data_IF_646915909251
#
_entry.id   IF_646915909251
#
_cell.length_a   1.000
_cell.length_b   1.000
_cell.length_c   1.000
_cell.angle_alpha   90.00
_cell.angle_beta   90.00
_cell.angle_gamma   90.00
#
_symmetry.space_group_name_H-M   'P 1'
#
loop_
_entity.id
_entity.type
_entity.pdbx_description
1 polymer ?
#
# COMPACT_ATOMS: atom_id res chain seq x y z
N UNK A 1 13.92 14.82 -15.29
CA UNK A 1 14.37 16.03 -14.05
C UNK A 1 14.18 17.39 -14.21
N UNK A 2 14.48 17.94 -15.48
CA UNK A 2 14.38 19.42 -15.65
C UNK A 2 12.84 19.70 -15.94
N UNK A 3 12.08 19.01 -16.37
CA UNK A 3 10.92 19.15 -17.04
C UNK A 3 9.61 18.62 -15.28
N UNK A 4 9.89 17.60 -15.18
CA UNK A 4 9.17 17.37 -13.24
C UNK A 4 9.62 18.44 -12.51
N UNK A 5 10.88 19.14 -12.19
CA UNK A 5 11.01 20.64 -11.43
C UNK A 5 10.18 21.31 -11.99
N UNK A 6 9.70 21.48 -12.63
CA UNK A 6 9.48 22.92 -13.89
C UNK A 6 7.76 22.75 -13.22
N UNK A 7 7.34 21.28 -13.42
CA UNK A 7 6.16 21.06 -12.87
C UNK A 7 5.85 21.20 -11.87
N UNK A 8 6.30 20.21 -10.57
CA UNK A 8 6.57 20.80 -9.24
C UNK A 8 6.43 22.17 -9.17
N UNK A 9 7.28 23.27 -9.71
CA UNK A 9 7.17 24.38 -9.16
C UNK A 9 5.95 25.00 -9.50
N UNK A 10 5.43 24.64 -10.81
CA UNK A 10 3.70 25.23 -11.28
C UNK A 10 3.24 24.78 -10.12
N UNK A 11 3.12 24.06 -9.63
CA UNK A 11 2.33 22.71 -8.46
C UNK A 11 1.87 23.57 -7.64
N UNK A 12 3.45 23.86 -6.99
CA UNK A 12 3.66 24.25 -5.28
C UNK A 12 3.31 25.61 -5.61
N UNK A 13 3.15 26.15 -6.48
CA UNK A 13 3.14 28.26 -6.57
C UNK A 13 1.56 28.58 -6.22
N UNK A 14 1.02 27.24 -7.35
CA UNK A 14 -0.28 27.51 -7.35
C UNK A 14 -1.28 27.03 -6.00
N UNK A 15 -0.56 26.25 -5.56
CA UNK A 15 -0.97 25.63 -4.55
C UNK A 15 -0.85 26.70 -3.06
N UNK A 16 0.43 27.65 -3.05
CA UNK A 16 0.44 28.37 -2.34
C UNK A 16 -0.27 29.75 -2.42
N UNK A 17 -0.71 29.80 -3.50
CA UNK A 17 -1.67 31.17 -4.13
C UNK A 17 -2.75 30.61 -3.88
N UNK A 18 -3.07 29.31 -3.77
CA UNK A 18 -4.94 29.27 -3.48
C UNK A 18 -4.86 28.89 -1.84
N UNK A 19 -3.79 28.90 -0.70
CA UNK A 19 -3.78 29.15 0.29
C UNK A 19 -4.03 30.46 1.04
N UNK A 20 -3.28 31.35 -0.04
CA UNK A 20 -3.43 32.64 0.34
C UNK A 20 -4.63 33.50 -0.17
N UNK A 21 -5.65 32.82 -0.86
CA UNK A 21 -6.95 33.56 -1.75
C UNK A 21 -7.83 33.23 -0.35
N UNK A 22 -7.18 31.80 0.05
CA UNK A 22 -8.55 31.34 1.18
C UNK A 22 -7.80 32.02 2.62
N UNK A 23 -6.83 32.27 2.85
CA UNK A 23 -6.78 32.80 4.24
C UNK A 23 -6.82 34.35 4.25
N UNK A 24 -6.61 35.19 2.99
CA UNK A 24 -7.17 36.37 2.78
C UNK A 24 -8.68 36.86 2.82
N UNK A 25 -9.25 35.94 2.10
CA UNK A 25 -10.69 35.79 1.81
C UNK A 25 -11.56 35.38 3.46
N UNK A 26 -10.82 34.28 4.20
CA UNK A 26 -11.20 34.14 5.59
C UNK A 26 -11.23 35.71 6.08
N UNK A 27 -10.32 35.86 6.19
CA UNK A 27 -9.88 37.31 7.51
C UNK A 27 -10.86 38.31 6.92
N UNK A 28 -10.66 38.75 5.83
CA UNK A 28 -11.45 40.25 5.19
C UNK A 28 -13.21 39.53 5.06
N UNK A 29 -13.71 37.88 4.94
CA UNK A 29 -15.22 37.99 5.91
C UNK A 29 -15.65 38.56 7.06
N UNK A 30 -14.40 38.61 8.18
CA UNK A 30 -15.03 38.88 9.07
C UNK A 30 -15.38 40.93 9.10
N UNK A 31 -14.68 41.15 8.60
CA UNK A 31 -14.83 42.86 8.39
C UNK A 31 -15.20 43.40 7.17
N UNK A 32 -15.20 43.08 5.67
CA UNK A 32 -16.03 42.96 4.83
C UNK A 32 -16.26 41.41 3.79
N UNK A 33 -17.83 41.43 4.32
CA UNK A 33 -17.74 39.57 3.72
C UNK A 33 -18.16 39.79 2.17
N UNK A 34 -18.73 40.79 1.69
CA UNK A 34 -19.02 41.13 0.12
C UNK A 34 -17.78 40.74 -0.53
N UNK A 35 -16.09 41.27 -0.17
CA UNK A 35 -15.16 40.76 -1.01
C UNK A 35 -14.61 39.65 0.16
N UNK A 36 -14.89 39.26 0.88
CA UNK A 36 -13.66 37.90 1.22
C UNK A 36 -14.56 36.83 1.08
N UNK A 37 -16.03 36.82 1.11
CA UNK A 37 -16.26 35.31 1.02
C UNK A 37 -15.65 34.97 -0.54
N UNK A 38 -15.89 35.61 -1.78
CA UNK A 38 -15.89 35.57 -3.22
C UNK A 38 -14.34 35.09 -3.19
N UNK A 39 -13.71 35.97 -2.90
CA UNK A 39 -11.85 34.91 -2.53
C UNK A 39 -11.75 34.36 -2.30
N UNK A 40 -12.51 34.11 -1.14
CA UNK A 40 -12.68 32.09 -0.62
C UNK A 40 -12.37 31.24 -1.54
N UNK A 41 -13.76 31.84 -2.34
CA UNK A 41 -14.33 30.46 -2.79
C UNK A 41 -13.47 30.43 -3.96
N UNK A 42 -12.81 31.33 -4.60
CA UNK A 42 -11.86 31.42 -5.62
C UNK A 42 -10.60 30.57 -5.59
N UNK A 43 -10.11 30.96 -3.92
CA UNK A 43 -8.99 30.12 -3.63
C UNK A 43 -9.40 28.88 -3.65
N UNK A 44 -10.60 27.88 -3.17
CA UNK A 44 -11.10 26.98 -3.20
C UNK A 44 -11.00 26.32 -4.29
N UNK A 45 -11.40 26.78 -5.28
CA UNK A 45 -11.67 26.65 -7.31
C UNK A 45 -10.12 26.40 -7.17
N UNK A 46 -9.74 27.33 -7.36
CA UNK A 46 -8.14 27.14 -7.60
C UNK A 46 -7.13 25.98 -6.96
N UNK A 47 -7.52 25.42 -5.72
CA UNK A 47 -6.78 24.34 -4.78
C UNK A 47 -7.34 23.24 -5.92
N UNK A 48 -8.79 23.07 -5.72
CA UNK A 48 -8.88 22.15 -6.50
C UNK A 48 -8.75 21.58 -7.94
N UNK A 49 -8.83 22.50 -8.82
CA UNK A 49 -8.16 22.89 -10.09
C UNK A 49 -6.55 22.23 -9.99
N UNK A 50 -5.88 23.22 -9.29
CA UNK A 50 -4.21 22.27 -8.85
C UNK A 50 -4.24 21.01 -8.78
N UNK A 51 -4.79 20.77 -7.72
CA UNK A 51 -4.59 19.02 -6.91
C UNK A 51 -5.02 18.34 -8.39
N UNK A 52 -6.82 18.50 -8.86
CA UNK A 52 -6.61 17.59 -9.60
C UNK A 52 -5.99 17.40 -10.92
N UNK A 53 -6.08 18.65 -11.62
CA UNK A 53 -5.07 18.48 -13.00
C UNK A 53 -3.78 18.21 -13.42
N UNK A 54 -2.95 19.49 -12.33
CA UNK A 54 -1.76 19.82 -12.88
C UNK A 54 -1.19 18.80 -11.79
N UNK A 55 -1.44 18.57 -10.64
CA UNK A 55 -1.24 17.90 -9.70
C UNK A 55 -1.27 15.97 -10.24
N UNK A 56 -2.22 15.83 -10.39
CA UNK A 56 -2.52 14.34 -11.39
C UNK A 56 -1.45 14.13 -12.45
N UNK A 57 -1.07 15.03 -13.45
CA UNK A 57 -0.01 15.50 -14.36
C UNK A 57 1.33 14.70 -14.03
N UNK A 58 1.84 16.11 -13.07
CA UNK A 58 3.26 15.86 -12.10
C UNK A 58 3.41 14.38 -11.58
N UNK A 59 2.29 14.29 -10.81
CA UNK A 59 2.37 12.14 -10.55
C UNK A 59 2.60 11.52 -11.43
N UNK A 60 1.52 11.36 -12.44
CA UNK A 60 1.37 10.50 -13.67
C UNK A 60 3.08 10.99 -14.13
N UNK A 61 3.59 11.69 -14.26
CA UNK A 61 5.02 11.98 -15.29
C UNK A 61 6.10 11.87 -14.51
N UNK A 62 6.23 12.20 -12.99
CA UNK A 62 6.79 10.95 -11.80
C UNK A 62 7.52 10.02 -11.99
N UNK A 63 5.71 9.16 -12.14
CA UNK A 63 5.48 7.58 -12.00
C UNK A 63 6.27 7.04 -13.73
N UNK A 64 6.02 7.83 -14.73
CA UNK A 64 6.78 7.00 -16.03
C UNK A 64 7.70 7.53 -16.17
N UNK A 65 8.55 8.38 -15.42
CA UNK A 65 10.25 8.57 -15.84
C UNK A 65 11.04 8.10 -14.52
N UNK A 66 10.05 7.98 -13.21
CA UNK A 66 11.31 7.24 -12.11
C UNK A 66 10.81 5.96 -11.78
N UNK A 67 9.43 5.57 -11.48
CA UNK A 67 9.25 4.81 -11.13
C UNK A 67 8.95 3.31 -12.23
N UNK A 68 8.82 3.76 -12.89
CA UNK A 68 8.92 3.12 -14.78
C UNK A 68 10.49 2.79 -15.10
N UNK A 69 11.59 3.96 -14.59
CA UNK A 69 12.99 3.42 -15.24
C UNK A 69 13.35 2.00 -14.21
N UNK A 70 13.22 2.47 -13.12
CA UNK A 70 13.64 1.92 -11.78
C UNK A 70 12.71 0.27 -11.89
N UNK A 71 11.89 0.30 -12.59
CA UNK A 71 10.64 -0.72 -12.48
C UNK A 71 11.52 -1.68 -13.65
N UNK A 72 11.79 -1.32 -15.05
CA UNK A 72 11.98 -2.06 -16.11
C UNK A 72 13.56 -2.55 -15.90
N UNK A 73 14.52 -1.59 -14.74
CA UNK A 73 16.17 -2.11 -14.57
C UNK A 73 15.86 -3.30 -13.60
N UNK A 74 14.77 -3.50 -12.65
CA UNK A 74 15.43 -4.63 -11.89
C UNK A 74 14.36 -5.86 -12.03
N UNK A 75 13.28 -5.67 -12.78
CA UNK A 75 12.44 -6.23 -13.19
C UNK A 75 12.38 -7.01 -14.73
N UNK A 76 12.20 -8.37 -15.23
CA UNK A 76 11.26 -8.36 -16.40
C UNK A 76 10.02 -8.37 -16.37
N UNK A 77 9.51 -6.64 -16.77
CA UNK A 77 8.05 -6.26 -17.05
C UNK A 77 6.92 -6.82 -17.74
N UNK A 78 5.87 -7.18 -17.57
CA UNK A 78 4.68 -7.30 -18.23
C UNK A 78 4.25 -6.05 -18.64
N UNK A 79 3.75 -5.43 -17.68
CA UNK A 79 2.99 -4.29 -17.38
C UNK A 79 3.23 -3.70 -15.98
N UNK A 80 2.89 -2.22 -16.54
CA UNK A 80 3.06 -1.16 -15.46
C UNK A 80 1.74 -0.21 -15.46
N UNK A 81 1.19 0.28 -14.89
CA UNK A 81 -0.18 0.97 -14.91
C UNK A 81 0.06 1.48 -13.69
N UNK A 82 0.62 2.93 -14.02
CA UNK A 82 0.31 3.86 -12.41
C UNK A 82 -1.19 4.08 -11.92
N UNK A 83 -2.14 3.82 -13.11
CA UNK A 83 -3.44 4.45 -12.06
C UNK A 83 -4.48 3.45 -12.20
N UNK A 84 -4.23 2.42 -12.17
CA UNK A 84 -4.93 0.61 -12.13
C UNK A 84 -4.14 0.03 -10.95
N UNK A 85 -4.56 -0.09 -9.87
CA UNK A 85 -4.32 -1.25 -9.33
C UNK A 85 -5.33 -2.56 -8.97
N UNK A 86 -5.05 -3.76 -8.36
CA UNK A 86 -6.15 -4.96 -7.93
C UNK A 86 -7.04 -4.02 -7.89
N UNK A 87 -8.32 -5.00 -8.49
CA UNK A 87 -9.57 -4.74 -8.19
C UNK A 87 -9.89 -4.71 -6.82
N UNK A 88 -10.90 -4.50 -6.88
CA UNK A 88 -11.83 -4.19 -5.45
C UNK A 88 -12.59 -6.01 -5.11
N UNK A 89 -13.27 -6.25 -6.28
CA UNK A 89 -13.09 -7.73 -6.25
C UNK A 89 -12.15 -9.10 -5.57
N UNK A 90 -11.21 -9.05 -6.17
CA UNK A 90 -10.29 -9.78 -5.78
C UNK A 90 -9.95 -9.48 -4.55
N UNK A 91 -9.43 -7.90 -4.35
CA UNK A 91 -8.85 -7.89 -2.89
C UNK A 91 -10.01 -8.22 -1.78
N UNK A 92 -11.17 -8.30 -1.89
CA UNK A 92 -12.54 -8.84 -0.87
C UNK A 92 -12.50 -10.15 -0.78
N UNK A 93 -12.24 -10.76 -1.58
CA UNK A 93 -12.36 -12.38 -1.87
C UNK A 93 -11.11 -13.76 -1.46
N UNK A 94 -9.99 -12.09 -1.03
CA UNK A 94 -8.93 -13.01 -0.54
C UNK A 94 -9.14 -13.30 0.83
N UNK A 95 -10.23 -12.18 1.40
CA UNK A 95 -10.47 -12.46 2.75
C UNK A 95 -9.26 -12.24 4.39
N UNK A 96 -7.96 -11.37 3.17
CA UNK A 96 -7.02 -11.19 4.10
C UNK A 96 -7.34 -9.70 5.19
N UNK A 97 -7.88 -8.82 4.34
CA UNK A 97 -8.18 -7.82 5.25
C UNK A 97 -9.54 -7.59 5.45
N UNK A 98 -9.85 -6.86 6.58
CA UNK A 98 -11.15 -6.02 6.33
C UNK A 98 -12.02 -5.76 5.51
N UNK A 99 -13.17 -6.36 4.76
CA UNK A 99 -14.10 -5.73 3.88
C UNK A 99 -14.77 -3.94 4.12
N UNK A 100 -14.12 -3.10 3.68
CA UNK A 100 -14.67 -1.50 3.79
C UNK A 100 -16.09 -1.10 2.69
N UNK A 101 -16.37 0.34 3.37
CA UNK A 101 -17.21 1.09 2.03
C UNK A 101 -16.17 1.67 1.24
N UNK A 102 -14.85 1.95 0.71
CA UNK A 102 -14.18 2.81 0.38
C UNK A 102 -12.77 1.88 0.02
N UNK A 103 -12.74 2.17 -1.29
CA UNK A 103 -11.11 1.32 -2.18
C UNK A 103 -10.89 1.95 -3.04
N UNK A 104 -9.62 1.92 -2.77
CA UNK A 104 -8.79 2.25 -3.89
C UNK A 104 -7.62 1.61 -4.00
N UNK A 105 -7.10 1.55 -5.01
CA UNK A 105 -5.43 0.62 -5.77
C UNK A 105 -5.00 1.25 -7.08
N UNK A 106 -3.88 1.26 -7.04
CA UNK A 106 -2.82 1.93 -8.01
C UNK A 106 -1.75 1.17 -8.09
N UNK A 107 -0.84 1.26 -9.07
CA UNK A 107 0.45 1.40 -9.06
C UNK A 107 0.46 -0.15 -9.42
N UNK A 108 -0.33 -1.05 -10.08
CA UNK A 108 -0.20 -2.32 -10.48
C UNK A 108 0.92 -2.49 -11.67
N UNK A 109 1.80 -3.53 -10.64
CA UNK A 109 2.80 -3.57 -11.58
C UNK A 109 2.66 -5.51 -11.83
N UNK A 110 3.53 -6.30 -12.90
CA UNK A 110 3.22 -7.41 -13.11
C UNK A 110 4.33 -8.03 -13.76
N UNK A 111 5.30 -8.53 -13.58
CA UNK A 111 6.35 -9.01 -14.19
C UNK A 111 6.93 -9.99 -13.23
N UNK A 112 8.28 -10.57 -13.92
CA UNK A 112 9.00 -11.37 -13.64
C UNK A 112 10.84 -11.11 -12.39
N UNK A 113 11.04 -12.03 -11.96
CA UNK A 113 12.21 -11.55 -11.07
C UNK A 113 12.99 -12.98 -11.31
N UNK A 114 13.80 -13.65 -11.54
CA UNK A 114 14.87 -14.52 -11.97
C UNK A 114 13.64 -15.91 -12.11
N UNK A 115 13.17 -15.89 -13.09
CA UNK A 115 11.84 -16.33 -13.41
C UNK A 115 10.37 -16.55 -12.93
N UNK A 116 10.63 -16.25 -11.40
CA UNK A 116 9.57 -16.06 -10.67
C UNK A 116 8.47 -15.06 -10.78
N UNK A 117 7.08 -15.29 -10.89
CA UNK A 117 6.33 -14.54 -11.72
C UNK A 117 5.60 -13.60 -9.97
N UNK A 118 5.61 -12.64 -10.81
CA UNK A 118 4.69 -11.41 -9.73
C UNK A 118 3.80 -10.41 -9.85
N UNK A 119 2.87 -10.00 -8.94
CA UNK A 119 2.11 -8.60 -9.34
C UNK A 119 1.93 -7.60 -8.06
N UNK A 120 2.12 -6.96 -8.15
CA UNK A 120 1.88 -5.70 -6.74
C UNK A 120 1.43 -4.86 -7.16
N UNK A 121 0.31 -4.30 -6.10
CA UNK A 121 -0.22 -2.73 -6.31
C UNK A 121 -0.25 -2.09 -4.86
N UNK A 122 -0.33 -0.80 -4.74
CA UNK A 122 -0.79 -0.49 -3.25
C UNK A 122 -2.31 -0.39 -3.41
N UNK A 123 -2.59 -0.84 -1.96
CA UNK A 123 -4.07 -0.27 -1.94
C UNK A 123 -4.53 0.19 -0.80
N UNK A 124 -5.51 0.31 -0.86
CA UNK A 124 -5.92 1.40 0.18
C UNK A 124 -7.59 0.95 0.64
N UNK A 125 -7.80 0.18 1.74
CA UNK A 125 -8.99 -0.12 1.89
C UNK A 125 -9.63 0.69 3.27
N UNK A 126 -11.09 1.14 3.61
CA UNK A 126 -11.44 2.16 4.64
C UNK A 126 -13.11 1.63 4.81
N UNK A 127 -13.37 1.91 6.01
CA UNK A 127 -14.56 2.00 6.46
C UNK A 127 -15.16 3.43 6.82
N UNK A 128 -16.51 3.98 6.04
CA UNK A 128 -16.72 5.46 6.03
C UNK A 128 -18.12 5.33 6.89
N UNK A 129 -18.05 5.94 8.08
CA UNK A 129 -19.46 5.66 8.88
C UNK A 129 -19.96 7.07 9.03
N UNK A 130 -20.89 7.67 8.72
CA UNK A 130 -21.91 8.85 8.82
C UNK A 130 -22.99 8.91 9.88
N UNK A 131 -23.25 9.67 10.73
CA UNK A 131 -24.61 9.60 11.14
C UNK A 131 -25.21 10.96 11.48
N UNK A 132 -25.18 11.68 10.12
CA UNK A 132 -25.52 12.75 9.51
C UNK A 132 -25.05 13.88 10.50
N UNK A 133 -24.01 13.94 11.47
CA UNK A 133 -23.57 15.05 12.44
C UNK A 133 -22.25 14.71 12.11
N UNK A 134 -21.16 13.37 12.24
CA UNK A 134 -19.79 13.52 12.18
C UNK A 134 -19.84 12.27 10.96
N UNK A 135 -18.82 11.89 10.79
CA UNK A 135 -18.64 11.35 9.76
C UNK A 135 -17.13 10.95 10.24
N UNK A 136 -16.66 9.42 10.51
CA UNK A 136 -15.69 8.73 11.05
C UNK A 136 -15.25 7.61 10.10
N UNK A 137 -14.22 8.08 9.69
CA UNK A 137 -13.34 7.15 9.01
C UNK A 137 -12.35 6.08 9.14
N UNK A 138 -12.33 4.79 9.38
CA UNK A 138 -10.94 3.71 9.76
C UNK A 138 -10.78 2.96 8.47
N UNK A 139 -9.62 3.27 8.59
CA UNK A 139 -8.38 2.51 7.73
C UNK A 139 -8.40 1.17 8.12
N UNK A 140 -8.47 0.20 7.48
CA UNK A 140 -8.48 -1.46 7.53
C UNK A 140 -6.74 -2.01 7.36
N UNK A 141 -6.74 -1.00 5.76
CA UNK A 141 -5.19 -1.70 5.28
C UNK A 141 -4.68 -0.73 4.49
N UNK A 142 -3.75 -0.16 4.48
CA UNK A 142 -3.26 0.90 3.84
C UNK A 142 -1.53 0.79 3.27
N UNK A 143 -1.26 0.09 1.99
CA UNK A 143 -0.10 -0.55 1.59
C UNK A 143 0.32 -1.41 0.68
N UNK A 144 1.70 -1.33 0.98
CA UNK A 144 2.04 -2.64 -0.83
C UNK A 144 1.29 -3.85 -0.45
N UNK A 145 0.54 -4.42 -1.49
CA UNK A 145 0.48 -6.03 -1.66
C UNK A 145 0.50 -6.63 -2.74
N UNK A 146 2.01 -7.90 -2.30
CA UNK A 146 2.51 -8.37 -3.69
C UNK A 146 1.79 -9.55 -3.72
N UNK A 147 1.77 -10.14 -4.22
CA UNK A 147 1.39 -11.75 -5.18
C UNK A 147 2.43 -12.43 -5.51
N UNK A 148 2.93 -13.41 -4.68
CA UNK A 148 4.18 -14.37 -5.57
C UNK A 148 3.06 -15.89 -6.49
N UNK A 149 3.27 -15.91 -7.49
CA UNK A 149 3.01 -17.36 -7.86
C UNK A 149 3.50 -18.80 -7.14
N UNK A 150 3.20 -19.27 -6.73
CA UNK A 150 4.29 -20.78 -5.97
C UNK A 150 4.31 -22.00 -7.38
N UNK A 151 5.72 -22.19 -7.27
CA UNK A 151 6.07 -23.47 -8.07
C UNK A 151 5.21 -25.04 -7.52
N UNK A 152 4.69 -24.86 -5.91
CA UNK A 152 4.01 -25.49 -5.76
C UNK A 152 2.49 -25.90 -5.58
N UNK A 153 1.69 -26.70 -5.53
CA UNK A 153 0.16 -26.96 -5.90
C UNK A 153 -0.16 -26.58 -4.09
N UNK A 154 -0.27 -25.52 -3.42
CA UNK A 154 -0.72 -25.29 -2.54
C UNK A 154 -2.49 -25.09 -2.21
N UNK A 155 -3.52 -25.56 -2.40
CA UNK A 155 -5.10 -25.32 -2.14
C UNK A 155 -5.37 -24.31 -1.19
N UNK A 156 -5.07 -24.90 -0.05
CA UNK A 156 -5.37 -24.36 1.43
C UNK A 156 -5.43 -23.36 1.53
N UNK A 157 -6.15 -22.71 1.84
CA UNK A 157 -6.75 -21.42 2.67
C UNK A 157 -5.68 -21.21 4.13
N UNK A 158 -4.76 -20.13 3.75
CA UNK A 158 -3.82 -19.96 5.16
C UNK A 158 -3.90 -18.43 5.43
N UNK A 159 -3.92 -17.80 6.74
CA UNK A 159 -3.73 -16.28 7.02
C UNK A 159 -3.06 -16.48 7.97
N UNK A 160 -1.49 -15.98 8.05
CA UNK A 160 -0.27 -15.18 8.99
C UNK A 160 -0.39 -13.78 9.03
N UNK A 161 -0.96 -13.28 10.42
CA UNK A 161 -1.05 -11.89 10.63
C UNK A 161 -0.45 -11.51 12.04
N UNK A 162 0.49 -10.59 12.00
CA UNK A 162 1.28 -9.91 13.41
C UNK A 162 -0.56 -9.35 14.02
N UNK A 163 0.16 -10.15 15.34
CA UNK A 163 -1.29 -9.72 16.65
C UNK A 163 -0.81 -7.93 16.67
N UNK A 164 -2.21 -7.77 16.73
CA UNK A 164 -2.57 -6.40 17.00
C UNK A 164 -2.15 -5.98 18.25
N UNK A 165 -0.56 -4.73 18.52
CA UNK A 165 -0.53 -4.17 19.64
C UNK A 165 -1.62 -3.40 20.56
N UNK A 166 -2.27 -3.72 21.36
CA UNK A 166 -2.94 -2.92 21.80
C UNK A 166 -3.10 -1.66 22.05
N UNK A 167 -2.14 -0.92 21.68
CA UNK A 167 -2.04 0.20 21.64
C UNK A 167 -2.69 1.21 20.67
N UNK A 168 -3.51 1.81 20.89
CA UNK A 168 -4.37 2.73 19.72
C UNK A 168 -5.78 2.26 19.38
N UNK A 169 -6.64 1.82 20.02
CA UNK A 169 -7.87 2.12 19.56
C UNK A 169 -8.19 1.79 18.33
N UNK A 170 -8.21 0.79 17.44
CA UNK A 170 -9.14 0.04 16.66
C UNK A 170 -9.54 -0.67 17.56
N UNK A 171 -11.09 -0.89 17.11
CA UNK A 171 -12.19 -1.53 17.73
C UNK A 171 -12.08 -2.98 17.08
N UNK A 172 -11.72 -3.89 18.37
CA UNK A 172 -11.68 -5.44 17.78
C UNK A 172 -12.70 -5.88 17.04
N UNK A 173 -12.30 -6.08 15.91
CA UNK A 173 -13.20 -7.37 15.22
C UNK A 173 -13.15 -7.04 13.30
N UNK A 174 -12.03 -5.99 13.39
CA UNK A 174 -11.49 -6.26 11.69
C UNK A 174 -11.35 -7.33 10.74
N UNK A 175 -10.93 -8.32 11.40
CA UNK A 175 -11.22 -9.68 10.51
C UNK A 175 -12.24 -10.47 11.42
N UNK A 176 -13.56 -10.06 11.61
CA UNK A 176 -14.59 -10.73 12.17
C UNK A 176 -15.06 -11.91 11.09
N UNK A 177 -14.52 -11.91 9.98
CA UNK A 177 -14.72 -13.21 8.89
C UNK A 177 -14.20 -13.35 7.83
N UNK A 178 -13.30 -14.43 8.85
CA UNK A 178 -12.45 -15.39 8.16
C UNK A 178 -13.21 -16.29 7.89
N UNK A 179 -13.20 -17.01 6.18
CA UNK A 179 -13.94 -18.39 6.35
C UNK A 179 -13.76 -19.64 6.45
N UNK A 180 -14.37 -20.20 7.27
CA UNK A 180 -14.07 -21.91 6.99
C UNK A 180 -12.56 -22.27 7.91
N UNK A 181 -11.78 -21.41 9.00
CA UNK A 181 -10.32 -21.57 9.44
C UNK A 181 -10.56 -21.49 10.63
N UNK A 182 -9.74 -22.68 10.83
CA UNK A 182 -9.66 -22.91 12.94
C UNK A 182 -7.82 -22.00 12.82
N UNK A 183 -7.87 -21.63 14.25
CA UNK A 183 -6.73 -20.86 14.65
C UNK A 183 -5.75 -22.00 14.84
N UNK A 184 -4.54 -21.58 14.33
CA UNK A 184 -3.44 -22.64 14.64
C UNK A 184 -2.25 -22.42 15.49
N UNK A 185 -1.89 -22.92 16.75
CA UNK A 185 -1.17 -22.81 17.69
C UNK A 185 0.09 -23.85 17.65
N UNK A 186 1.30 -23.24 17.51
CA UNK A 186 2.86 -23.68 16.95
C UNK A 186 3.52 -23.85 18.29
N UNK A 187 4.81 -25.20 18.37
CA UNK A 187 5.25 -24.97 19.87
C UNK A 187 6.46 -23.83 20.39
N UNK A 188 5.77 -22.87 18.83
CA UNK A 188 7.27 -21.75 19.32
C UNK A 188 6.49 -20.39 19.86
N UNK A 189 6.76 -20.30 20.86
CA UNK A 189 5.81 -19.51 22.28
C UNK A 189 6.17 -18.14 21.05
N UNK A 190 7.73 -17.64 20.95
CA UNK A 190 7.69 -16.43 20.60
C UNK A 190 6.82 -15.79 19.36
N UNK A 191 7.04 -17.51 18.33
CA UNK A 191 6.08 -16.93 16.92
C UNK A 191 4.74 -16.98 17.47
N UNK A 192 3.89 -17.66 18.44
CA UNK A 192 2.78 -17.23 18.53
C UNK A 192 2.76 -16.19 19.42
N UNK A 193 3.69 -15.66 20.29
CA UNK A 193 3.07 -14.67 20.61
C UNK A 193 3.28 -13.22 19.75
N UNK A 194 3.87 -13.01 18.69
CA UNK A 194 3.45 -12.24 17.86
C UNK A 194 2.79 -12.68 16.35
N UNK A 195 2.54 -13.61 16.00
CA UNK A 195 1.83 -13.74 15.08
C UNK A 195 0.11 -14.72 15.42
N UNK A 196 -0.78 -14.45 14.60
CA UNK A 196 -1.69 -15.58 14.78
C UNK A 196 -1.47 -16.02 13.20
N UNK A 197 -1.85 -17.11 13.40
CA UNK A 197 -2.43 -17.99 12.17
C UNK A 197 -3.55 -18.84 12.06
N UNK A 198 -3.98 -18.73 10.81
CA UNK A 198 -5.59 -18.84 10.75
C UNK A 198 -5.28 -20.12 9.46
N UNK A 199 -5.79 -21.73 9.43
CA UNK A 199 -5.79 -22.23 8.45
C UNK A 199 -7.10 -23.01 8.41
N UNK A 200 -7.21 -23.58 6.64
CA UNK A 200 -8.39 -24.36 6.15
C UNK A 200 -8.40 -25.72 7.19
N UNK A 201 -6.92 -26.14 6.83
CA UNK A 201 -6.12 -27.44 7.17
C UNK A 201 -5.01 -26.94 7.99
N UNK A 202 -5.25 -27.64 9.36
CA UNK A 202 -4.41 -27.48 10.37
C UNK A 202 -2.79 -28.42 9.84
N UNK A 203 -3.32 -29.37 9.02
CA UNK A 203 -2.34 -30.20 8.85
C UNK A 203 -1.00 -29.60 7.65
N UNK A 204 -1.83 -28.75 6.39
CA UNK A 204 -1.05 -27.98 5.78
C UNK A 204 -0.47 -26.85 6.66
N UNK A 205 -1.36 -26.33 7.55
CA UNK A 205 -0.13 -25.30 8.37
C UNK A 205 0.97 -26.20 8.72
N UNK A 206 0.98 -27.16 9.61
CA UNK A 206 2.11 -27.36 10.70
C UNK A 206 3.36 -27.78 8.88
N UNK A 207 2.86 -28.36 8.19
CA UNK A 207 3.49 -28.82 6.95
C UNK A 207 4.50 -27.83 6.36
N UNK A 208 3.60 -26.48 6.18
CA UNK A 208 4.08 -25.13 5.61
C UNK A 208 5.01 -24.61 6.61
N UNK A 209 4.54 -24.13 7.92
CA UNK A 209 4.95 -23.04 8.70
C UNK A 209 5.79 -23.86 9.51
N UNK A 210 7.09 -24.78 9.09
CA UNK A 210 8.32 -24.91 9.87
C UNK A 210 8.99 -24.10 10.64
N UNK A 211 9.78 -24.45 11.82
CA UNK A 211 10.35 -23.52 12.37
C UNK A 211 11.22 -22.71 11.59
N UNK A 212 11.78 -23.31 10.32
CA UNK A 212 12.54 -22.29 9.62
C UNK A 212 12.23 -21.28 8.87
N UNK A 213 10.53 -21.46 8.51
CA UNK A 213 10.22 -20.64 7.90
C UNK A 213 9.38 -19.82 8.99
N UNK A 214 8.64 -20.19 10.28
CA UNK A 214 8.67 -18.74 10.90
C UNK A 214 9.58 -17.95 11.34
N UNK A 215 11.21 -18.48 11.55
CA UNK A 215 12.00 -17.15 11.35
C UNK A 215 12.37 -16.24 10.00
N UNK A 216 12.00 -16.88 8.92
CA UNK A 216 11.61 -15.85 7.65
C UNK A 216 10.55 -15.38 7.78
N UNK A 217 9.48 -14.98 8.73
CA UNK A 217 8.45 -14.71 8.61
C UNK A 217 8.95 -13.52 9.80
N UNK A 218 9.47 -13.77 10.80
CA UNK A 218 10.22 -13.17 11.69
C UNK A 218 11.10 -11.85 11.16
N UNK A 219 11.60 -12.05 10.00
CA UNK A 219 12.81 -11.58 9.52
C UNK A 219 11.91 -10.33 8.69
N UNK A 220 10.73 -11.21 7.74
CA UNK A 220 9.93 -10.42 6.72
C UNK A 220 9.20 -9.35 7.74
N UNK A 221 8.67 -9.59 9.17
CA UNK A 221 8.30 -8.49 9.83
C UNK A 221 9.33 -7.04 10.61
N UNK A 222 10.51 -7.22 10.62
CA UNK A 222 11.74 -6.75 10.43
C UNK A 222 12.06 -5.64 9.44
N UNK A 223 11.68 -6.15 8.42
CA UNK A 223 11.55 -5.55 7.07
C UNK A 223 10.95 -4.39 7.19
N UNK A 224 9.84 -4.11 7.54
CA UNK A 224 9.30 -2.59 7.63
C UNK A 224 8.71 -1.81 8.79
N UNK A 225 8.45 -0.89 9.15
CA UNK A 225 7.42 -0.08 10.32
C UNK A 225 6.23 -0.51 9.39
N UNK A 226 5.29 -1.15 10.31
CA UNK A 226 3.89 -1.42 9.97
C UNK A 226 3.52 -3.00 10.20
N UNK A 227 2.53 -3.45 9.58
CA UNK A 227 2.21 -4.87 10.11
C UNK A 227 2.34 -5.56 8.59
N UNK A 228 2.56 -7.22 9.18
CA UNK A 228 2.58 -7.48 8.33
C UNK A 228 1.62 -8.78 8.27
N UNK A 229 1.30 -9.09 6.95
CA UNK A 229 0.05 -10.02 6.87
C UNK A 229 0.66 -11.27 5.30
N UNK A 230 0.93 -12.69 5.46
CA UNK A 230 0.86 -13.04 4.79
C UNK A 230 -0.05 -14.00 4.70
N UNK A 231 -0.76 -13.79 3.58
CA UNK A 231 -2.32 -14.75 2.68
C UNK A 231 -1.48 -15.90 1.68
N UNK A 232 -2.19 -17.73 2.07
CA UNK A 232 -1.72 -18.16 0.86
C UNK A 232 -3.44 -18.88 0.11
N UNK A 233 -3.51 -18.14 -1.11
CA UNK A 233 -5.16 -19.06 -1.49
C UNK A 233 -4.93 -19.05 -3.60
N UNK A 234 -5.45 -20.20 -3.32
CA UNK A 234 -5.27 -20.34 -5.14
C UNK A 234 -4.13 -20.78 -5.69
N UNK A 235 -3.04 -21.27 -5.08
CA UNK A 235 -1.36 -21.59 -5.40
C UNK A 235 -0.49 -20.14 -5.30
N UNK A 236 -0.92 -19.30 -4.71
CA UNK A 236 -0.86 -17.73 -4.84
C UNK A 236 0.15 -17.24 -3.40
N UNK A 237 1.35 -16.91 -2.87
CA UNK A 237 1.35 -16.16 -1.54
C UNK A 237 1.28 -14.81 -1.54
N UNK A 238 0.25 -14.25 -0.77
CA UNK A 238 0.16 -12.83 -0.89
C UNK A 238 1.16 -12.14 0.19
N UNK A 239 2.00 -11.21 -0.31
CA UNK A 239 2.50 -10.32 1.43
C UNK A 239 2.16 -8.89 1.10
N UNK A 240 1.88 -8.61 2.57
CA UNK A 240 0.84 -7.49 2.60
C UNK A 240 1.74 -6.56 3.83
N UNK A 241 1.94 -5.75 3.64
CA UNK A 241 2.98 -4.86 4.45
C UNK A 241 2.02 -3.31 5.08
N UNK A 242 1.38 -2.71 5.77
CA UNK A 242 0.21 -2.10 6.13
C UNK A 242 1.01 -0.90 6.61
N UNK A 243 1.93 -0.49 6.23
CA UNK A 243 2.76 0.44 6.77
C UNK A 243 2.66 2.10 6.52
N UNK A 244 1.40 2.10 5.58
CA UNK A 244 0.86 3.44 5.11
C UNK A 244 1.57 4.51 4.41
N UNK A 245 2.73 3.32 3.72
CA UNK A 245 4.03 4.12 2.54
C UNK A 245 2.79 4.07 1.67
N UNK A 246 3.45 5.42 1.22
CA UNK A 246 3.49 6.09 -0.38
C UNK A 246 4.77 6.14 -0.97
N UNK A 247 5.54 5.30 -1.30
CA UNK A 247 6.95 5.76 -1.69
C UNK A 247 6.93 5.86 -3.18
N UNK A 248 6.09 5.47 -3.94
CA UNK A 248 5.67 5.74 -5.18
C UNK A 248 4.94 7.10 -5.88
N UNK A 249 4.81 7.71 -4.65
CA UNK A 249 4.50 9.21 -4.72
C UNK A 249 4.98 10.09 -4.81
N UNK A 250 4.93 11.45 -5.64
CA UNK A 250 5.75 12.29 -5.58
C UNK A 250 5.36 13.34 -4.39
N UNK A 251 6.53 13.99 -3.53
CA UNK A 251 6.60 15.62 -3.23
C UNK A 251 6.34 16.20 -3.45
N UNK A 252 5.32 17.59 -3.02
CA UNK A 252 5.64 18.54 -4.25
C UNK A 252 6.44 19.39 -3.09
N UNK A 253 6.49 19.55 -1.85
CA UNK A 253 7.54 19.89 -1.04
C UNK A 253 9.05 20.14 -1.33
N UNK A 254 9.45 19.27 -2.09
CA UNK A 254 10.85 18.97 -1.87
C UNK A 254 11.18 18.66 -3.27
N UNK A 255 12.10 19.20 -3.65
CA UNK A 255 12.72 19.07 -5.63
C UNK A 255 13.10 17.64 -5.43
N UNK A 256 12.40 17.29 -6.72
CA UNK A 256 12.48 15.82 -7.29
C UNK A 256 14.39 15.71 -7.39
N UNK A 257 14.82 14.88 -6.93
CA UNK A 257 16.25 14.46 -7.07
C UNK A 257 16.61 13.13 -7.37
N UNK A 258 17.95 12.83 -7.10
CA UNK A 258 18.32 11.48 -7.20
C UNK A 258 18.10 10.47 -6.37
N UNK A 259 17.53 11.11 -5.22
CA UNK A 259 17.08 10.41 -3.92
C UNK A 259 15.89 9.78 -3.97
N UNK A 260 14.98 10.70 -5.02
CA UNK A 260 13.61 9.49 -5.45
C UNK A 260 14.09 8.60 -6.07
N UNK A 261 15.54 8.53 -6.74
CA UNK A 261 15.33 6.82 -7.36
C UNK A 261 15.69 6.29 -6.04
N UNK A 262 16.17 6.33 -5.19
CA UNK A 262 16.53 5.48 -4.43
C UNK A 262 15.46 5.42 -3.26
N UNK A 263 14.20 5.95 -3.00
CA UNK A 263 13.74 5.62 -2.46
C UNK A 263 12.44 5.06 -3.40
N UNK A 264 12.67 5.44 -4.67
CA UNK A 264 11.70 3.89 -5.35
C UNK A 264 12.30 2.95 -5.18
N UNK A 265 13.63 2.53 -5.61
CA UNK A 265 14.52 1.74 -5.71
C UNK A 265 14.38 0.80 -4.93
N UNK A 266 14.49 1.17 -3.27
CA UNK A 266 14.26 0.67 -2.00
C UNK A 266 12.73 -0.06 -1.90
N UNK A 267 12.19 0.66 -2.46
CA UNK A 267 10.44 -0.27 -2.35
C UNK A 267 10.45 -1.09 -3.29
N UNK A 268 10.97 -0.67 -4.56
CA UNK A 268 11.06 -2.46 -5.51
C UNK A 268 11.72 -3.50 -5.16
N UNK A 269 12.97 -3.23 -4.37
CA UNK A 269 14.05 -4.10 -3.75
C UNK A 269 13.39 -5.11 -3.03
N UNK A 270 12.27 -4.72 -2.24
CA UNK A 270 11.23 -5.13 -0.92
C UNK A 270 10.82 -6.19 -1.63
N UNK A 271 10.23 -6.12 -2.65
CA UNK A 271 9.67 -7.44 -3.67
C UNK A 271 10.78 -8.86 -3.80
N UNK A 272 12.10 -8.32 -4.53
CA UNK A 272 12.97 -9.22 -4.46
C UNK A 272 13.65 -9.49 -2.79
N UNK A 273 13.98 -8.68 -1.85
CA UNK A 273 13.69 -9.64 -0.84
C UNK A 273 13.19 -9.92 0.04
N UNK A 274 11.69 -10.22 -0.54
CA UNK A 274 10.55 -11.18 -0.04
C UNK A 274 10.93 -12.11 -0.48
N UNK A 275 11.05 -12.39 -2.03
CA UNK A 275 11.32 -13.42 -2.77
C UNK A 275 12.25 -14.50 -1.80
N UNK A 276 13.85 -13.68 -2.14
CA UNK A 276 14.75 -13.97 -1.63
C UNK A 276 14.48 -14.60 0.37
N UNK A 277 13.80 -14.15 1.38
CA UNK A 277 13.62 -14.59 2.32
C UNK A 277 12.77 -15.48 2.59
N UNK A 278 11.32 -15.85 1.56
CA UNK A 278 10.69 -17.08 1.02
C UNK A 278 11.30 -18.08 0.26
N UNK A 279 12.51 -18.16 -0.03
CA UNK A 279 13.18 -18.85 -0.74
C UNK A 279 12.36 -19.23 -1.62
N UNK A 280 11.96 -18.12 -2.57
CA UNK A 280 11.07 -18.44 -4.08
C UNK A 280 12.07 -18.84 -4.86
N UNK A 281 13.37 -18.01 -4.98
CA UNK A 281 14.54 -17.87 -5.74
C UNK A 281 14.70 -19.39 -5.67
N UNK A 282 15.22 -20.25 -7.14
CA UNK A 282 15.80 -21.24 -7.21
C UNK A 282 17.13 -21.49 -6.68
N UNK A 283 17.46 -21.84 -6.01
CA UNK A 283 19.02 -22.06 -5.79
C UNK A 283 20.30 -22.09 -6.63
N UNK A 284 19.68 -22.57 -8.08
CA UNK A 284 20.75 -22.48 -8.99
C UNK A 284 20.84 -21.06 -9.93
N UNK A 285 20.54 -20.24 -9.42
CA UNK A 285 20.61 -19.05 -9.97
C UNK A 285 21.12 -17.58 -8.95
N UNK A 286 21.70 -18.17 -7.52
CA UNK A 286 22.08 -17.15 -7.05
C UNK A 286 23.50 -16.99 -7.24
#
# INVERSE_FOLDING_TARGET
MQELNTMRKKVFLLSAIAIGLILIGFLLFMGMPVIGMPLFFVGIIVSLVTAGTIGGKFTLLYKEIICREIIQRLFDVEEYIPKKGFDETFVKETHFISNGNRFSSDDYLRGYYKGIAFERSDVHMQNVTSNGKTTTTVTYFQGSWTVFTLPKKITSYMLIREKEFLSGGRPGGIFSNIPYTEKVIFEDIDFNNRFEVYAEDQHDAFYLITPVFMEKIKELEYMEDGRLIIGIKDEKVHVLFDNRSNAMEPSVWREVSGEDFKIVENEMRKIIRVMDILGLIPENEV
#
